data_IF_380206205294
#
_entry.id   IF_380206205294
#
_cell.length_a   1.000
_cell.length_b   1.000
_cell.length_c   1.000
_cell.angle_alpha   90.00
_cell.angle_beta   90.00
_cell.angle_gamma   90.00
#
_symmetry.space_group_name_H-M   'P 1'
#
loop_
_entity.id
_entity.type
_entity.pdbx_description
1 polymer ?
#
# COMPACT_ATOMS: atom_id res chain seq x y z
N UNK A 1 -10.42 -26.10 -24.94
CA UNK A 1 -9.08 -24.95 -25.10
C UNK A 1 -9.71 -24.23 -23.90
N UNK A 2 -9.06 -23.41 -23.61
CA UNK A 2 -8.76 -22.27 -22.47
C UNK A 2 -9.90 -21.06 -23.31
N UNK A 3 -10.43 -20.41 -23.26
CA UNK A 3 -10.82 -19.60 -23.52
C UNK A 3 -10.40 -17.93 -23.37
N UNK A 4 -10.00 -16.79 -23.40
CA UNK A 4 -9.53 -15.63 -22.80
C UNK A 4 -10.65 -14.89 -22.60
N UNK A 5 -10.24 -13.84 -21.49
CA UNK A 5 -11.08 -13.12 -20.95
C UNK A 5 -11.12 -12.00 -22.01
N UNK A 6 -11.94 -11.96 -22.87
CA UNK A 6 -12.21 -10.95 -23.79
C UNK A 6 -12.89 -9.13 -23.23
N UNK A 7 -12.83 -9.53 -21.76
CA UNK A 7 -12.89 -7.89 -21.37
C UNK A 7 -11.33 -7.45 -21.03
N UNK A 8 -10.33 -7.69 -20.94
CA UNK A 8 -8.94 -7.76 -21.36
C UNK A 8 -8.87 -6.18 -22.63
N UNK A 9 -9.56 -6.63 -23.91
CA UNK A 9 -9.29 -6.51 -25.10
C UNK A 9 -9.90 -4.92 -24.87
N UNK A 10 -10.52 -5.01 -23.94
CA UNK A 10 -11.40 -3.53 -24.05
C UNK A 10 -10.26 -2.37 -22.97
N UNK A 11 -9.43 -2.98 -22.71
CA UNK A 11 -8.75 -1.93 -21.67
C UNK A 11 -7.62 -0.91 -23.14
N UNK A 12 -7.86 0.29 -22.74
CA UNK A 12 -6.86 0.93 -23.68
C UNK A 12 -5.59 0.21 -23.43
N UNK A 13 -4.61 0.86 -24.25
CA UNK A 13 -2.79 0.14 -24.84
C UNK A 13 -2.00 0.57 -23.27
N UNK A 14 -2.11 1.91 -23.13
CA UNK A 14 -1.30 2.71 -22.14
C UNK A 14 -1.33 2.81 -21.14
N UNK A 15 -0.87 2.46 -20.20
CA UNK A 15 -0.67 2.98 -18.45
C UNK A 15 0.10 3.93 -18.85
N UNK A 16 -0.16 4.79 -18.60
CA UNK A 16 0.39 6.64 -18.41
C UNK A 16 1.57 6.64 -17.54
N UNK A 17 1.56 5.90 -16.35
CA UNK A 17 3.09 5.75 -15.60
C UNK A 17 3.91 5.14 -16.30
N UNK A 18 3.77 4.01 -16.91
CA UNK A 18 4.58 3.50 -17.11
C UNK A 18 5.44 4.31 -19.16
N UNK A 19 4.35 4.73 -19.60
CA UNK A 19 4.94 5.77 -20.65
C UNK A 19 5.65 6.70 -20.12
N UNK A 20 5.69 7.47 -19.06
CA UNK A 20 6.81 8.24 -18.20
C UNK A 20 7.77 7.98 -18.25
N UNK A 21 7.83 6.88 -17.51
CA UNK A 21 8.78 5.87 -17.08
C UNK A 21 9.79 5.82 -18.02
N UNK A 22 9.49 5.40 -19.35
CA UNK A 22 10.47 5.30 -20.36
C UNK A 22 10.64 6.41 -21.32
N UNK A 23 10.18 7.64 -21.12
CA UNK A 23 10.99 9.00 -21.65
C UNK A 23 11.10 9.68 -21.05
N UNK A 24 11.29 9.25 -19.35
CA UNK A 24 12.24 9.64 -18.45
C UNK A 24 13.46 8.85 -18.69
N UNK A 25 13.43 7.64 -18.93
CA UNK A 25 14.98 6.65 -19.36
C UNK A 25 15.48 6.91 -20.06
N UNK A 26 14.96 7.06 -21.63
CA UNK A 26 15.21 7.68 -22.66
C UNK A 26 15.86 8.96 -22.89
N UNK A 27 15.64 9.82 -21.91
CA UNK A 27 15.99 11.39 -22.02
C UNK A 27 17.34 10.96 -20.94
N UNK A 28 17.30 10.58 -19.52
CA UNK A 28 18.56 9.89 -18.68
C UNK A 28 19.63 9.54 -19.86
N UNK A 29 19.44 8.71 -20.53
CA UNK A 29 20.51 8.14 -21.13
C UNK A 29 20.81 8.82 -22.55
N UNK A 30 19.81 9.68 -22.82
CA UNK A 30 20.60 10.37 -24.05
C UNK A 30 20.87 11.84 -24.09
N UNK A 31 21.28 12.17 -22.43
CA UNK A 31 21.70 13.58 -21.48
C UNK A 31 22.20 13.02 -20.04
N UNK A 32 23.16 12.15 -20.36
CA UNK A 32 23.92 11.66 -19.44
C UNK A 32 24.74 12.77 -18.00
N UNK A 33 24.73 13.91 -18.63
CA UNK A 33 25.34 14.75 -17.63
C UNK A 33 24.09 15.91 -16.86
N UNK A 34 22.93 15.57 -17.48
CA UNK A 34 21.55 16.65 -17.47
C UNK A 34 20.99 15.42 -15.69
N UNK A 35 20.73 16.22 -14.64
CA UNK A 35 20.06 15.76 -13.44
C UNK A 35 18.75 15.86 -13.37
N UNK A 36 18.00 15.02 -13.82
CA UNK A 36 16.46 15.04 -13.95
C UNK A 36 16.15 15.11 -12.33
N UNK A 37 15.06 16.51 -12.18
CA UNK A 37 14.18 16.13 -10.75
C UNK A 37 12.71 15.80 -11.13
N UNK A 38 12.26 14.29 -10.66
CA UNK A 38 11.24 14.05 -10.81
C UNK A 38 10.20 14.50 -9.95
N UNK A 39 8.82 15.22 -10.55
CA UNK A 39 7.80 15.92 -9.82
C UNK A 39 6.77 15.10 -10.24
N UNK A 40 6.68 14.05 -11.04
CA UNK A 40 5.70 13.01 -11.57
C UNK A 40 4.91 12.68 -10.44
N UNK A 41 5.68 10.95 -10.90
CA UNK A 41 4.59 10.05 -9.80
C UNK A 41 5.02 10.27 -8.36
N UNK A 42 3.79 10.49 -7.90
CA UNK A 42 4.30 10.82 -6.11
C UNK A 42 5.10 10.04 -5.17
N UNK A 43 5.87 9.25 -5.60
CA UNK A 43 6.53 8.43 -4.36
C UNK A 43 7.38 8.79 -3.24
N UNK A 44 7.32 7.99 -2.36
CA UNK A 44 7.61 8.60 -1.32
C UNK A 44 9.74 8.95 -1.16
N UNK A 45 9.82 9.59 -0.46
CA UNK A 45 11.52 10.21 -1.13
C UNK A 45 12.12 10.04 1.05
N UNK A 46 11.17 9.91 1.89
CA UNK A 46 11.63 9.57 3.39
C UNK A 46 11.90 8.30 3.91
N UNK A 47 12.16 8.45 4.83
CA UNK A 47 12.56 7.09 5.55
C UNK A 47 11.00 6.90 6.28
N UNK A 48 10.73 5.63 6.57
CA UNK A 48 9.43 5.56 7.92
C UNK A 48 9.89 5.78 9.37
N UNK A 49 8.89 6.35 10.01
CA UNK A 49 8.65 7.16 11.30
C UNK A 49 9.88 6.06 12.42
N UNK A 50 10.58 6.26 13.74
CA UNK A 50 11.09 5.35 14.17
C UNK A 50 10.43 4.79 15.12
N UNK A 51 8.61 5.26 15.13
CA UNK A 51 7.86 4.50 16.13
C UNK A 51 7.00 3.11 15.14
N UNK A 52 7.12 3.09 14.21
CA UNK A 52 6.29 2.09 13.11
C UNK A 52 7.75 1.17 12.76
N UNK A 53 8.89 1.79 12.45
CA UNK A 53 10.04 1.14 12.82
C UNK A 53 10.66 -0.28 14.08
N UNK A 54 10.38 0.48 15.20
CA UNK A 54 10.00 -0.05 16.64
C UNK A 54 9.22 -0.86 16.90
N UNK A 55 7.95 -0.65 16.41
CA UNK A 55 6.93 -2.16 16.53
C UNK A 55 6.60 -3.05 15.42
N UNK A 56 7.14 -2.86 14.28
CA UNK A 56 7.54 -3.83 13.29
C UNK A 56 8.30 -4.72 13.55
N UNK A 57 10.04 -3.99 13.88
CA UNK A 57 10.47 -4.97 14.73
C UNK A 57 10.17 -6.11 16.23
N UNK A 58 9.61 -5.23 16.68
CA UNK A 58 8.55 -6.15 17.78
C UNK A 58 7.68 -7.25 17.59
N UNK A 59 6.95 -7.20 16.44
CA UNK A 59 5.93 -7.79 15.79
C UNK A 59 6.67 -9.03 14.99
N UNK A 60 7.85 -8.64 14.42
CA UNK A 60 8.79 -9.97 13.62
C UNK A 60 9.52 -10.85 14.52
N UNK A 61 9.61 -10.28 16.24
CA UNK A 61 9.96 -10.60 17.58
C UNK A 61 9.45 -11.82 17.93
N UNK A 62 8.19 -11.01 18.03
CA UNK A 62 7.03 -12.05 18.58
C UNK A 62 6.70 -13.37 17.40
N UNK A 63 6.54 -13.12 16.22
CA UNK A 63 6.59 -14.22 15.49
C UNK A 63 7.78 -15.25 15.48
N UNK A 64 9.29 -14.98 16.13
CA UNK A 64 10.18 -15.96 15.99
C UNK A 64 10.06 -16.56 17.18
N UNK A 65 9.47 -16.71 18.11
CA UNK A 65 9.32 -17.41 19.43
C UNK A 65 8.13 -18.32 19.26
N UNK A 66 8.16 -19.59 19.10
CA UNK A 66 7.39 -20.34 19.44
C UNK A 66 5.95 -20.48 20.05
N UNK A 67 6.43 -20.02 21.56
CA UNK A 67 4.92 -19.84 22.50
C UNK A 67 4.04 -18.37 22.08
N UNK A 68 4.79 -17.65 21.22
CA UNK A 68 4.16 -16.46 20.91
C UNK A 68 3.72 -16.41 19.29
N UNK A 69 3.80 -17.12 18.24
CA UNK A 69 3.67 -17.57 17.14
C UNK A 69 2.29 -17.22 16.56
N UNK A 70 1.80 -16.60 15.76
CA UNK A 70 0.72 -16.63 14.97
C UNK A 70 0.29 -16.55 13.62
N UNK A 71 -0.78 -18.07 13.20
CA UNK A 71 -0.96 -18.40 12.33
C UNK A 71 -1.30 -17.23 11.44
N UNK A 72 -2.62 -17.91 10.64
CA UNK A 72 -3.84 -16.40 10.19
C UNK A 72 -4.25 -15.96 10.73
N UNK A 73 -4.21 -14.48 10.86
CA UNK A 73 -4.87 -13.74 11.33
C UNK A 73 -6.43 -13.67 10.82
N UNK A 74 -7.30 -12.65 11.64
CA UNK A 74 -8.56 -12.57 11.42
C UNK A 74 -8.42 -11.92 9.94
N UNK A 75 -9.55 -12.19 9.33
CA UNK A 75 -9.49 -11.57 7.68
C UNK A 75 -9.81 -10.00 7.51
N UNK A 76 -10.50 -10.03 8.57
CA UNK A 76 -11.05 -8.12 8.25
C UNK A 76 -9.84 -7.22 9.32
N UNK A 77 -9.13 -8.04 9.61
CA UNK A 77 -7.89 -7.11 10.38
C UNK A 77 -7.85 -7.57 11.92
N UNK A 78 -7.32 -7.11 12.90
CA UNK A 78 -7.02 -7.54 14.37
C UNK A 78 -7.64 -6.47 15.00
N UNK A 79 -8.56 -6.65 15.74
CA UNK A 79 -9.41 -5.74 16.03
C UNK A 79 -8.31 -4.63 17.35
N UNK A 80 -7.03 -4.37 17.51
CA UNK A 80 -6.43 -3.28 18.05
C UNK A 80 -6.42 -2.21 17.03
N UNK A 81 -6.07 -2.78 15.61
CA UNK A 81 -5.93 -2.21 15.01
C UNK A 81 -7.26 -1.33 14.46
N UNK A 82 -8.27 -1.99 14.27
CA UNK A 82 -9.55 -1.25 14.18
C UNK A 82 -9.71 -0.58 15.24
N UNK A 83 -9.95 -0.52 16.47
CA UNK A 83 -10.18 0.07 17.47
C UNK A 83 -9.49 1.15 17.30
N UNK A 84 -7.64 1.00 17.01
CA UNK A 84 -7.34 2.85 16.68
C UNK A 84 -7.38 3.27 15.75
N UNK A 85 -8.07 2.71 14.47
CA UNK A 85 -8.28 3.37 13.58
C UNK A 85 -9.68 4.45 14.00
N UNK A 86 -10.99 3.60 14.63
CA UNK A 86 -12.04 4.52 14.83
C UNK A 86 -11.48 5.46 15.84
N UNK A 87 -11.10 5.10 17.00
CA UNK A 87 -10.30 5.68 18.14
C UNK A 87 -10.05 7.20 17.63
N UNK A 88 -9.11 7.39 16.80
CA UNK A 88 -7.52 8.28 16.34
C UNK A 88 -8.44 8.66 15.09
N UNK A 89 -9.02 8.23 14.50
CA UNK A 89 -9.13 8.67 12.98
C UNK A 89 -10.59 9.59 12.67
N UNK A 90 -11.74 9.00 13.44
CA UNK A 90 -12.82 9.16 13.26
C UNK A 90 -13.80 9.48 14.25
N UNK A 91 -13.55 9.22 15.34
CA UNK A 91 -14.53 9.64 16.69
C UNK A 91 -14.17 11.04 16.84
N UNK A 92 -12.56 12.06 16.75
CA UNK A 92 -12.24 13.32 16.93
C UNK A 92 -12.96 14.14 15.74
N UNK A 93 -13.55 13.48 14.68
CA UNK A 93 -14.24 14.38 13.72
C UNK A 93 -15.80 14.03 13.58
N UNK A 94 -16.52 13.04 15.19
CA UNK A 94 -17.69 13.14 15.43
C UNK A 94 -18.32 11.83 14.81
N UNK A 95 -17.44 11.25 13.92
CA UNK A 95 -18.04 9.97 13.30
C UNK A 95 -17.53 8.92 14.08
N UNK A 96 -19.12 8.26 14.24
CA UNK A 96 -19.34 6.41 14.74
C UNK A 96 -19.28 5.53 13.75
N UNK A 97 -18.37 4.37 13.88
CA UNK A 97 -18.49 3.46 13.46
C UNK A 97 -18.75 2.45 14.65
N UNK A 98 -19.04 1.41 13.75
CA UNK A 98 -18.89 -0.11 14.84
C UNK A 98 -17.84 -0.87 14.06
N UNK A 99 -17.41 -1.90 14.85
CA UNK A 99 -16.36 -2.29 14.50
C UNK A 99 -15.99 -3.02 13.13
N UNK A 100 -17.17 -3.50 13.12
CA UNK A 100 -17.76 -4.30 11.72
C UNK A 100 -17.76 -4.06 10.46
N UNK A 101 -17.76 -2.70 10.79
CA UNK A 101 -17.46 -1.40 9.81
C UNK A 101 -16.88 -1.64 8.93
N UNK A 102 -15.19 -1.39 9.59
CA UNK A 102 -14.38 -1.54 9.19
C UNK A 102 -12.90 -2.78 8.92
N UNK A 103 -12.79 -2.66 7.77
CA UNK A 103 -11.76 -3.83 7.33
C UNK A 103 -10.30 -3.58 7.20
N UNK A 104 -9.73 -3.94 7.13
CA UNK A 104 -7.89 -3.32 7.30
C UNK A 104 -7.44 -4.49 5.97
N UNK A 105 -7.21 -3.83 5.03
CA UNK A 105 -6.50 -4.46 3.72
C UNK A 105 -5.18 -4.22 3.72
N UNK A 106 -4.47 -4.74 2.55
CA UNK A 106 -3.03 -4.45 1.84
C UNK A 106 -2.72 -2.77 1.25
N UNK A 107 -3.76 -2.67 0.87
CA UNK A 107 -4.09 -1.00 0.12
C UNK A 107 -5.05 -0.49 -0.56
N UNK A 108 -5.43 0.84 -0.52
CA UNK A 108 -6.59 1.43 -0.90
C UNK A 108 -6.65 0.46 -2.57
N UNK A 109 -5.36 0.90 -3.66
CA UNK A 109 -5.77 -0.08 -4.76
C UNK A 109 -6.99 -1.37 -4.58
N UNK A 110 -6.56 -2.18 -4.26
CA UNK A 110 -7.06 -3.19 -4.15
C UNK A 110 -8.45 -3.38 -4.16
N UNK A 111 -8.58 -2.28 -2.87
CA UNK A 111 -10.29 -2.68 -2.73
C UNK A 111 -11.17 -1.73 -3.32
N UNK A 112 -9.88 -0.87 -4.00
CA UNK A 112 -10.48 0.74 -5.19
C UNK A 112 -10.87 0.20 -6.43
N UNK A 113 -9.87 -0.78 -6.83
CA UNK A 113 -9.44 -0.74 -8.40
C UNK A 113 -8.36 0.05 -9.20
#
# INVERSE_FOLDING_TARGET
MALVNEHFLKLPDSYLFSDIAKKINTFKVTHPKDKVISLGIGDVTRPLPKAVIEAMHKAVDEMAVRDTFRGYGPEQGYSFLIDAVIKNDFVPKGIHFEPGEIFINDGAKSDTG
#
